data_IF_946445927311
#
_entry.id   IF_946445927311
#
_cell.length_a   1.000
_cell.length_b   1.000
_cell.length_c   1.000
_cell.angle_alpha   90.00
_cell.angle_beta   90.00
_cell.angle_gamma   90.00
#
_symmetry.space_group_name_H-M   'P 1'
#
loop_
_entity.id
_entity.type
_entity.pdbx_description
1 polymer ?
#
# COMPACT_ATOMS: atom_id res chain seq x y z
N UNK A 1 18.78 -35.66 -13.43
CA UNK A 1 19.54 -35.62 -14.80
C UNK A 1 20.24 -35.06 -15.03
N UNK A 2 21.95 -34.89 -14.92
CA UNK A 2 23.01 -34.09 -14.06
C UNK A 2 24.06 -33.68 -15.86
N UNK A 3 23.83 -32.55 -16.28
CA UNK A 3 24.60 -32.05 -16.99
C UNK A 3 25.99 -32.14 -16.45
N UNK A 4 26.86 -32.32 -17.95
CA UNK A 4 28.39 -32.40 -17.95
C UNK A 4 28.71 -31.20 -17.95
N UNK A 5 30.07 -31.25 -17.04
CA UNK A 5 30.75 -30.10 -16.26
C UNK A 5 30.90 -28.74 -17.90
N UNK A 6 31.60 -29.51 -18.70
CA UNK A 6 31.95 -29.29 -19.97
C UNK A 6 30.63 -28.90 -21.09
N UNK A 7 29.84 -29.00 -20.73
CA UNK A 7 28.57 -28.60 -21.52
C UNK A 7 27.66 -27.72 -21.29
N UNK A 8 27.72 -26.58 -22.11
CA UNK A 8 27.13 -25.38 -21.92
C UNK A 8 25.48 -25.56 -21.38
N UNK A 9 24.67 -24.46 -20.82
CA UNK A 9 23.62 -24.67 -20.10
C UNK A 9 22.31 -24.78 -21.02
N UNK A 10 22.55 -24.08 -21.89
CA UNK A 10 21.27 -24.17 -23.23
C UNK A 10 21.55 -25.18 -24.04
N UNK A 11 22.61 -25.76 -24.33
CA UNK A 11 22.89 -26.93 -25.54
C UNK A 11 22.29 -27.99 -24.72
N UNK A 12 22.81 -28.41 -23.30
CA UNK A 12 22.50 -29.39 -22.74
C UNK A 12 20.62 -29.05 -22.77
N UNK A 13 20.06 -28.05 -22.37
CA UNK A 13 18.74 -27.81 -22.06
C UNK A 13 18.03 -28.01 -23.62
N UNK A 14 18.68 -27.78 -24.81
CA UNK A 14 18.31 -28.42 -26.30
C UNK A 14 18.14 -29.76 -26.57
N UNK A 15 19.25 -30.88 -25.84
CA UNK A 15 18.96 -31.92 -25.85
C UNK A 15 17.80 -32.70 -24.48
N UNK A 16 17.65 -31.87 -24.15
CA UNK A 16 16.28 -32.81 -23.06
C UNK A 16 15.16 -32.66 -23.69
N UNK A 17 15.06 -30.99 -24.78
CA UNK A 17 14.15 -31.03 -25.19
C UNK A 17 14.09 -31.81 -26.79
N UNK A 18 15.32 -32.30 -27.43
CA UNK A 18 15.09 -32.85 -28.75
C UNK A 18 15.40 -34.51 -28.09
N UNK A 19 15.53 -34.62 -26.74
CA UNK A 19 15.14 -36.62 -26.88
C UNK A 19 13.85 -36.81 -25.93
N UNK A 20 13.03 -35.65 -26.01
CA UNK A 20 11.53 -35.39 -25.72
C UNK A 20 11.69 -36.36 -24.10
N UNK A 21 12.39 -35.84 -23.39
CA UNK A 21 12.42 -36.48 -21.82
C UNK A 21 11.43 -36.13 -21.03
N UNK A 22 10.57 -35.38 -21.36
CA UNK A 22 9.12 -34.72 -20.65
C UNK A 22 9.63 -33.44 -19.44
N UNK A 23 8.71 -32.51 -19.77
CA UNK A 23 8.80 -31.60 -18.51
C UNK A 23 8.95 -31.49 -17.13
N UNK A 24 8.63 -32.97 -16.54
CA UNK A 24 9.01 -33.10 -15.33
C UNK A 24 10.79 -33.10 -15.12
N UNK A 25 11.14 -34.24 -16.15
CA UNK A 25 12.77 -33.89 -16.85
C UNK A 25 13.79 -32.71 -16.79
N UNK A 26 12.85 -32.04 -17.49
CA UNK A 26 12.99 -30.46 -17.88
C UNK A 26 13.25 -29.93 -16.38
N UNK A 27 12.38 -29.70 -15.51
CA UNK A 27 11.90 -28.74 -13.95
C UNK A 27 13.04 -29.15 -13.45
N UNK A 28 13.02 -30.63 -12.84
CA UNK A 28 13.78 -31.17 -12.10
C UNK A 28 15.73 -30.89 -12.35
N UNK A 29 16.00 -31.03 -13.66
CA UNK A 29 17.54 -29.93 -14.00
C UNK A 29 17.53 -28.64 -14.17
N UNK A 30 16.36 -27.80 -13.81
CA UNK A 30 16.07 -26.38 -13.95
C UNK A 30 16.28 -26.50 -12.41
N UNK A 31 15.97 -27.37 -11.79
CA UNK A 31 16.03 -27.24 -10.10
C UNK A 31 17.65 -27.56 -9.73
N UNK A 32 17.92 -28.69 -10.29
CA UNK A 32 19.13 -29.25 -9.74
C UNK A 32 20.76 -28.23 -10.32
N UNK A 33 19.90 -27.27 -11.42
CA UNK A 33 21.31 -26.30 -11.60
C UNK A 33 20.92 -25.02 -10.87
N UNK A 34 19.55 -24.47 -10.06
CA UNK A 34 19.65 -23.45 -9.32
C UNK A 34 18.28 -22.96 -10.05
N UNK A 35 17.97 -23.03 -10.83
CA UNK A 35 17.06 -22.49 -11.84
C UNK A 35 15.54 -22.25 -10.66
N UNK A 36 15.15 -21.41 -9.94
CA UNK A 36 14.12 -21.06 -9.10
C UNK A 36 12.97 -21.06 -10.28
N UNK A 37 11.70 -21.72 -10.02
CA UNK A 37 10.84 -21.78 -10.84
C UNK A 37 9.71 -20.18 -10.61
N UNK A 38 9.55 -19.09 -11.40
CA UNK A 38 9.14 -18.33 -11.26
C UNK A 38 7.59 -18.33 -11.14
N UNK A 39 7.15 -18.56 -10.07
CA UNK A 39 5.49 -18.85 -9.19
C UNK A 39 4.78 -17.98 -10.14
N UNK A 40 4.19 -19.03 -11.23
CA UNK A 40 3.11 -18.37 -12.39
C UNK A 40 2.24 -17.91 -11.37
N UNK A 41 2.27 -16.34 -11.32
CA UNK A 41 0.75 -15.70 -11.00
C UNK A 41 -0.33 -15.63 -11.34
N UNK A 42 -0.98 -15.95 -11.21
CA UNK A 42 -2.64 -16.30 -11.89
C UNK A 42 -2.87 -15.11 -12.68
N UNK A 43 -3.92 -15.16 -13.82
CA UNK A 43 -3.95 -14.03 -14.16
C UNK A 43 -5.72 -14.31 -14.49
N UNK A 44 -6.46 -13.10 -14.33
CA UNK A 44 -7.91 -13.01 -14.11
C UNK A 44 -8.55 -13.72 -15.79
N UNK A 45 -9.43 -14.29 -15.82
CA UNK A 45 -10.26 -15.20 -16.63
C UNK A 45 -10.85 -14.20 -17.48
N UNK A 46 -11.36 -13.38 -17.21
CA UNK A 46 -12.34 -12.09 -18.27
C UNK A 46 -11.45 -11.25 -18.96
N UNK A 47 -11.48 -10.87 -19.75
CA UNK A 47 -9.86 -9.93 -20.57
C UNK A 47 -10.32 -8.41 -19.41
N UNK A 48 -11.34 -7.92 -19.82
CA UNK A 48 -11.48 -6.46 -19.07
C UNK A 48 -10.76 -6.96 -17.55
N UNK A 49 -11.31 -7.71 -16.72
CA UNK A 49 -10.67 -7.98 -15.49
C UNK A 49 -9.09 -8.15 -15.70
N UNK A 50 -8.50 -8.87 -16.31
CA UNK A 50 -7.19 -8.78 -16.94
C UNK A 50 -6.38 -7.68 -17.03
N UNK A 51 -6.84 -6.82 -18.00
CA UNK A 51 -6.67 -5.66 -18.65
C UNK A 51 -6.38 -4.32 -17.30
N UNK A 52 -7.19 -4.54 -16.69
CA UNK A 52 -7.32 -3.78 -14.96
C UNK A 52 -6.44 -4.31 -14.06
N UNK A 53 -6.39 -5.36 -13.84
CA UNK A 53 -5.32 -5.96 -13.19
C UNK A 53 -3.70 -5.58 -13.77
N UNK A 54 -3.80 -5.95 -14.97
CA UNK A 54 -2.43 -5.89 -15.36
C UNK A 54 -1.85 -4.15 -15.40
N UNK A 55 -2.68 -3.38 -15.48
CA UNK A 55 -3.02 -2.12 -15.28
C UNK A 55 -2.06 -1.09 -13.89
N UNK A 56 -2.86 -1.85 -13.09
CA UNK A 56 -3.00 -1.73 -11.71
C UNK A 56 -1.42 -2.32 -10.93
N UNK A 57 -1.43 -3.84 -10.82
CA UNK A 57 -0.37 -4.48 -10.64
C UNK A 57 0.41 -5.28 -11.20
N UNK A 58 1.19 -4.39 -12.73
CA UNK A 58 2.35 -4.62 -13.33
C UNK A 58 2.43 -3.10 -13.98
N UNK A 59 3.56 -2.68 -13.51
CA UNK A 59 4.05 -1.15 -14.08
C UNK A 59 4.40 -1.56 -15.28
N UNK A 60 5.12 -2.39 -15.70
CA UNK A 60 5.42 -2.57 -17.12
C UNK A 60 4.81 -3.65 -17.85
N UNK A 61 3.54 -3.55 -17.61
CA UNK A 61 2.73 -3.66 -18.80
C UNK A 61 2.32 -2.90 -19.78
N UNK A 62 2.21 -1.91 -19.63
CA UNK A 62 2.09 -0.48 -20.29
C UNK A 62 2.35 0.85 -19.94
N UNK A 63 2.13 1.83 -21.46
CA UNK A 63 2.71 2.93 -20.57
C UNK A 63 1.79 4.10 -19.91
N UNK A 64 0.15 3.60 -19.65
CA UNK A 64 0.07 3.54 -18.79
C UNK A 64 -0.76 3.04 -17.37
N UNK A 65 -0.01 2.03 -17.20
CA UNK A 65 0.09 1.21 -16.36
C UNK A 65 1.65 1.90 -15.29
N UNK A 66 2.62 2.43 -16.20
CA UNK A 66 4.07 3.16 -15.65
C UNK A 66 3.57 4.35 -15.42
N UNK A 67 2.30 5.15 -16.02
CA UNK A 67 1.90 6.18 -15.36
C UNK A 67 1.48 5.98 -13.64
N UNK A 68 0.50 5.34 -13.87
CA UNK A 68 -0.30 5.12 -12.66
C UNK A 68 0.68 4.15 -11.44
N UNK A 69 1.45 3.75 -11.98
CA UNK A 69 2.94 3.67 -10.67
C UNK A 69 3.58 4.46 -10.29
N UNK A 70 3.68 5.51 -11.06
CA UNK A 70 4.55 6.62 -10.71
C UNK A 70 3.87 7.41 -9.88
N UNK A 71 2.49 7.65 -10.16
CA UNK A 71 1.35 8.20 -9.14
C UNK A 71 1.05 8.09 -7.78
N UNK A 72 1.17 6.68 -7.97
CA UNK A 72 1.15 5.91 -6.56
C UNK A 72 2.36 6.04 -5.84
N UNK A 73 3.02 5.63 -6.65
CA UNK A 73 4.93 5.96 -5.49
C UNK A 73 4.65 7.48 -4.88
N UNK A 74 4.43 8.29 -5.98
CA UNK A 74 4.27 9.82 -5.28
C UNK A 74 3.32 9.67 -4.31
N UNK A 75 1.98 9.62 -4.59
CA UNK A 75 0.76 10.17 -3.21
C UNK A 75 1.89 9.12 -1.75
N UNK A 76 2.67 7.69 -1.92
CA UNK A 76 3.20 7.52 -1.32
C UNK A 76 4.06 8.14 -0.40
N UNK A 77 4.87 8.90 -1.45
CA UNK A 77 5.40 9.89 -0.93
C UNK A 77 5.83 10.94 -0.35
N UNK A 78 4.34 12.02 -0.58
CA UNK A 78 3.70 12.48 0.20
C UNK A 78 3.32 12.49 1.40
N UNK A 79 2.46 11.23 1.02
CA UNK A 79 1.82 10.76 2.75
C UNK A 79 2.88 10.45 4.05
N UNK A 80 4.09 10.33 3.48
CA UNK A 80 5.47 10.13 4.00
C UNK A 80 6.01 11.16 4.95
N UNK A 81 5.88 12.13 3.72
CA UNK A 81 6.51 13.71 3.50
C UNK A 81 5.31 14.17 5.07
N UNK A 82 4.31 13.90 4.98
CA UNK A 82 3.15 14.63 5.95
C UNK A 82 2.94 13.94 6.89
N UNK A 83 3.80 12.60 7.22
CA UNK A 83 3.62 12.33 8.38
C UNK A 83 4.93 12.77 9.15
N UNK A 84 6.01 12.55 8.57
CA UNK A 84 7.22 13.51 9.01
C UNK A 84 7.16 14.88 9.43
N UNK A 85 6.46 15.35 8.87
CA UNK A 85 5.85 16.95 9.45
C UNK A 85 4.98 17.02 10.37
N UNK A 86 4.08 15.81 10.65
CA UNK A 86 2.93 16.11 11.84
C UNK A 86 3.98 15.45 12.72
N UNK A 87 5.08 14.83 12.60
CA UNK A 87 5.98 14.19 14.19
C UNK A 87 6.37 15.39 14.41
N UNK A 88 7.14 16.57 13.76
CA UNK A 88 7.91 17.69 14.36
C UNK A 88 7.21 18.26 15.11
N UNK A 89 7.65 18.69 16.60
CA UNK A 89 7.23 19.61 17.48
C UNK A 89 6.84 21.18 17.43
N UNK A 90 7.77 21.71 16.26
CA UNK A 90 7.79 23.06 15.78
C UNK A 90 6.42 23.16 15.06
N UNK A 91 5.89 22.44 14.45
CA UNK A 91 4.51 22.42 13.67
C UNK A 91 3.22 22.08 14.49
N UNK A 92 3.46 21.31 15.88
CA UNK A 92 2.36 21.03 16.60
C UNK A 92 1.95 22.86 17.37
N UNK A 93 3.33 23.30 17.94
CA UNK A 93 2.99 24.54 18.89
C UNK A 93 2.34 25.74 18.49
N UNK A 94 2.60 25.95 17.07
CA UNK A 94 1.60 26.63 16.32
C UNK A 94 0.25 26.07 15.92
N UNK A 95 -0.16 25.13 15.99
CA UNK A 95 -1.39 24.48 15.90
C UNK A 95 -2.19 25.05 17.51
N UNK A 96 -1.19 24.13 18.21
CA UNK A 96 -2.01 24.85 19.79
C UNK A 96 -2.08 26.43 19.50
N UNK A 97 -1.32 27.46 19.31
CA UNK A 97 -1.22 28.66 19.47
C UNK A 97 -2.36 29.16 18.33
N UNK A 98 -3.38 28.20 17.18
CA UNK A 98 -4.19 28.98 16.44
C UNK A 98 -5.23 28.52 17.38
N UNK A 99 -5.40 27.87 18.19
CA UNK A 99 -6.40 28.41 19.24
C UNK A 99 -6.29 29.80 19.76
N UNK A 100 -6.61 30.41 18.64
CA UNK A 100 -6.82 32.19 19.25
C UNK A 100 -7.72 32.50 20.50
N UNK A 101 -7.48 32.54 21.43
CA UNK A 101 -7.52 33.15 22.76
C UNK A 101 -8.04 34.25 22.72
N UNK A 102 -8.83 35.08 21.89
CA UNK A 102 -9.46 36.03 21.79
C UNK A 102 -10.44 36.67 22.73
N UNK A 103 -9.73 36.98 23.91
CA UNK A 103 -10.11 37.88 25.40
C UNK A 103 -11.13 38.97 24.41
N UNK A 104 -12.00 39.03 24.30
CA UNK A 104 -13.04 39.88 24.48
C UNK A 104 -14.04 40.23 25.80
N UNK A 105 -14.01 40.98 26.73
CA UNK A 105 -14.75 41.04 28.00
C UNK A 105 -15.01 39.99 28.60
N UNK A 106 -13.80 39.61 29.37
CA UNK A 106 -13.70 38.32 30.05
C UNK A 106 -13.59 36.93 29.81
N UNK A 107 -14.48 36.49 28.97
CA UNK A 107 -14.84 35.64 28.72
C UNK A 107 -13.85 34.99 27.82
N UNK A 108 -13.38 33.89 27.61
CA UNK A 108 -12.28 33.20 27.00
C UNK A 108 -13.07 32.31 25.55
N UNK A 109 -13.30 32.44 24.56
CA UNK A 109 -13.74 32.32 23.15
C UNK A 109 -12.41 30.79 22.96
N UNK A 110 -12.84 29.79 22.63
CA UNK A 110 -11.92 28.96 22.25
C UNK A 110 -12.10 28.58 21.06
N UNK A 111 -12.02 29.15 19.42
CA UNK A 111 -12.13 28.63 18.64
C UNK A 111 -11.57 27.28 18.05
N UNK A 112 -12.12 25.87 18.30
CA UNK A 112 -11.93 24.99 17.97
C UNK A 112 -11.97 25.20 16.09
N UNK A 113 -10.40 24.99 15.73
CA UNK A 113 -10.08 24.82 14.50
C UNK A 113 -10.75 23.55 13.79
N UNK A 114 -11.36 23.77 12.83
CA UNK A 114 -12.43 22.41 12.53
C UNK A 114 -11.18 21.73 11.65
N UNK A 115 -11.00 20.46 12.14
CA UNK A 115 -10.15 19.53 11.51
C UNK A 115 -10.09 19.01 10.33
N UNK A 116 -11.05 19.34 9.46
CA UNK A 116 -11.48 19.14 8.36
C UNK A 116 -10.86 20.00 7.22
N UNK A 117 -10.29 21.35 7.36
CA UNK A 117 -9.58 22.50 7.29
C UNK A 117 -8.23 22.14 7.34
N UNK A 118 -7.97 21.46 8.18
CA UNK A 118 -6.23 21.09 7.98
C UNK A 118 -6.02 20.55 6.91
N UNK A 119 -4.43 21.63 6.55
CA UNK A 119 -4.23 21.19 5.09
C UNK A 119 -3.52 19.71 5.22
N UNK A 120 -3.05 19.17 6.47
CA UNK A 120 -2.62 18.04 7.01
C UNK A 120 -3.16 16.60 6.31
N UNK A 121 -4.74 16.81 7.59
CA UNK A 121 -5.78 15.92 7.33
C UNK A 121 -6.32 16.25 5.93
N UNK A 122 -6.39 16.98 5.13
CA UNK A 122 -6.95 16.89 3.33
C UNK A 122 -6.31 15.97 2.43
N UNK A 123 -4.47 16.22 2.64
CA UNK A 123 -4.03 15.53 1.89
C UNK A 123 -3.79 13.95 2.48
N UNK A 124 -4.19 13.96 3.24
CA UNK A 124 -4.09 12.60 4.25
C UNK A 124 -5.17 11.84 3.60
N UNK A 125 -6.70 12.69 3.60
CA UNK A 125 -7.88 12.24 2.98
C UNK A 125 -7.59 11.66 1.43
N UNK A 126 -7.18 12.48 0.68
CA UNK A 126 -6.50 12.61 -0.62
C UNK A 126 -6.08 10.95 -1.02
N UNK A 127 -4.55 10.96 -0.16
CA UNK A 127 -4.52 10.06 -0.34
C UNK A 127 -4.68 8.78 -0.47
N UNK A 128 -5.56 8.68 0.87
CA UNK A 128 -6.50 7.20 1.76
C UNK A 128 -7.27 7.42 0.57
N UNK A 129 -8.21 7.94 -0.25
CA UNK A 129 -8.98 8.11 -1.34
C UNK A 129 -8.08 6.83 -2.31
N UNK A 130 -7.23 7.69 -2.75
CA UNK A 130 -6.16 7.29 -3.87
C UNK A 130 -5.85 5.53 -3.58
N UNK A 131 -5.39 5.50 -2.26
CA UNK A 131 -5.08 3.76 -1.94
C UNK A 131 -6.17 3.20 -1.97
N UNK A 132 -8.05 3.70 -1.69
CA UNK A 132 -8.31 3.17 -1.20
C UNK A 132 -9.29 2.67 -2.50
N UNK A 133 -9.14 3.32 -3.49
CA UNK A 133 -9.79 3.13 -4.92
C UNK A 133 -8.85 2.25 -5.21
N UNK A 134 -7.37 1.99 -5.45
CA UNK A 134 -6.55 1.41 -5.74
C UNK A 134 -6.64 -0.06 -5.61
N UNK A 135 -6.90 -0.38 -3.88
CA UNK A 135 -7.34 -1.38 -3.00
C UNK A 135 -8.93 -2.30 -4.06
N UNK A 136 -9.47 -1.22 -4.33
CA UNK A 136 -11.08 -1.77 -4.47
C UNK A 136 -10.97 -2.22 -5.53
N UNK A 137 -9.91 -1.32 -6.78
CA UNK A 137 -9.64 -1.88 -8.30
C UNK A 137 -9.36 -3.10 -8.21
N UNK A 138 -8.48 -3.28 -7.52
CA UNK A 138 -7.82 -4.59 -7.46
C UNK A 138 -8.49 -5.46 -6.95
N UNK A 139 -9.13 -5.15 -5.96
CA UNK A 139 -10.01 -6.44 -5.34
C UNK A 139 -11.49 -7.48 -6.46
N UNK A 140 -11.42 -5.72 -7.07
CA UNK A 140 -12.64 -6.34 -8.19
C UNK A 140 -11.87 -6.82 -9.38
N UNK A 141 -10.89 -6.72 -9.88
CA UNK A 141 -9.97 -7.38 -11.47
C UNK A 141 -9.44 -8.47 -10.62
N UNK A 142 -9.33 -9.13 -9.10
CA UNK A 142 -7.69 -9.95 -8.72
C UNK A 142 -8.46 -11.09 -9.36
N UNK A 143 -7.96 -12.50 -9.72
CA UNK A 143 -8.15 -13.97 -10.44
C UNK A 143 -9.05 -14.42 -9.04
N UNK A 144 -8.35 -14.58 -7.81
CA UNK A 144 -9.03 -15.15 -6.79
C UNK A 144 -8.84 -14.46 -5.64
N UNK A 145 -10.25 -13.84 -4.81
CA UNK A 145 -10.54 -12.60 -4.22
C UNK A 145 -9.87 -13.86 -2.51
N UNK A 146 -9.65 -14.37 -2.19
CA UNK A 146 -9.17 -15.13 -0.97
C UNK A 146 -7.62 -15.37 -1.04
N UNK A 147 -6.80 -15.30 -2.25
CA UNK A 147 -5.49 -14.87 -2.48
C UNK A 147 -5.32 -13.57 -2.63
N UNK A 148 -5.95 -12.94 -2.77
CA UNK A 148 -6.14 -11.59 -2.84
C UNK A 148 -5.61 -10.88 -1.30
N UNK A 149 -6.31 -11.66 -0.15
CA UNK A 149 -6.19 -11.16 0.93
C UNK A 149 -4.81 -11.81 2.11
N UNK A 150 -4.63 -12.86 1.05
CA UNK A 150 -3.42 -13.82 1.53
C UNK A 150 -1.68 -13.32 0.98
N UNK A 151 -1.85 -12.34 0.25
CA UNK A 151 -1.37 -11.79 -0.24
C UNK A 151 -0.60 -10.25 0.78
N UNK A 152 0.60 -10.31 1.14
CA UNK A 152 1.51 -10.02 1.93
C UNK A 152 1.18 -8.45 1.39
N UNK A 153 1.05 -8.30 0.31
CA UNK A 153 1.35 -6.45 -0.50
C UNK A 153 -0.28 -6.23 -0.48
N UNK A 154 -1.08 -6.92 -0.63
CA UNK A 154 -2.22 -6.66 -0.38
C UNK A 154 -2.91 -6.15 1.23
N UNK A 155 -2.16 -6.72 1.72
CA UNK A 155 -1.84 -6.84 3.29
C UNK A 155 -2.03 -5.39 3.86
N UNK A 156 -0.71 -5.21 3.30
CA UNK A 156 0.23 -3.73 3.80
C UNK A 156 -0.94 -2.83 3.09
N UNK A 157 -1.29 -3.21 2.35
CA UNK A 157 -2.62 -2.09 1.91
C UNK A 157 -3.51 -1.93 2.37
N UNK A 158 -4.20 -3.01 2.77
CA UNK A 158 -5.76 -3.07 3.85
C UNK A 158 -4.90 -2.24 5.10
N UNK A 159 -3.55 -2.24 6.03
CA UNK A 159 -3.31 -1.78 6.79
C UNK A 159 -2.93 -0.72 7.09
N UNK A 160 -2.80 0.20 6.04
CA UNK A 160 -2.66 0.98 5.64
C UNK A 160 -3.67 2.76 5.54
N UNK A 161 -4.59 2.07 5.18
CA UNK A 161 -5.91 2.27 5.50
C UNK A 161 -6.78 2.73 6.64
N UNK A 162 -6.21 1.57 7.43
CA UNK A 162 -6.83 1.31 8.75
C UNK A 162 -6.94 2.67 9.59
N UNK A 163 -5.60 3.24 9.77
CA UNK A 163 -5.69 4.48 10.81
C UNK A 163 -6.69 5.75 10.65
N UNK A 164 -6.88 5.94 9.48
CA UNK A 164 -7.37 7.31 9.05
C UNK A 164 -9.22 7.04 9.44
N UNK A 165 -9.64 5.45 8.83
CA UNK A 165 -10.99 5.21 9.71
C UNK A 165 -11.32 5.03 11.06
N UNK A 166 -10.25 4.61 11.74
CA UNK A 166 -10.12 4.69 13.17
C UNK A 166 -10.29 6.21 13.76
N UNK A 167 -9.39 7.17 13.00
CA UNK A 167 -9.34 8.60 13.40
C UNK A 167 -10.82 9.53 13.05
N UNK A 168 -11.03 9.16 12.01
CA UNK A 168 -12.65 9.56 11.45
C UNK A 168 -13.62 9.05 12.38
N UNK A 169 -13.51 7.79 12.75
CA UNK A 169 -14.81 7.54 13.35
C UNK A 169 -14.68 7.72 15.46
N UNK A 170 -13.29 7.86 15.35
CA UNK A 170 -12.55 7.98 16.72
C UNK A 170 -13.85 10.09 17.44
N UNK A 171 -13.29 10.51 16.31
CA UNK A 171 -13.84 12.33 16.17
C UNK A 171 -15.02 12.27 16.17
N UNK A 172 -15.78 11.72 15.45
CA UNK A 172 -17.27 11.85 15.01
C UNK A 172 -17.85 11.15 16.56
N UNK A 173 -17.45 10.25 17.30
CA UNK A 173 -17.93 9.61 18.27
C UNK A 173 -17.49 10.57 19.87
N UNK A 174 -16.67 11.50 19.48
CA UNK A 174 -16.03 12.24 20.47
C UNK A 174 -17.31 13.70 20.34
N UNK A 175 -17.72 13.73 19.10
CA UNK A 175 -18.40 15.05 18.96
C UNK A 175 -19.90 14.67 19.46
N UNK A 176 -20.28 13.52 20.01
CA UNK A 176 -21.46 12.43 20.34
C UNK A 176 -21.16 12.49 22.21
N UNK A 177 -20.11 12.84 22.83
CA UNK A 177 -19.94 13.12 23.97
C UNK A 177 -19.25 11.86 24.80
N UNK A 178 -18.84 10.76 24.52
CA UNK A 178 -18.30 9.74 25.16
C UNK A 178 -16.87 9.51 25.31
N UNK A 179 -16.30 10.03 26.45
CA UNK A 179 -14.95 9.30 26.88
C UNK A 179 -13.73 9.82 26.16
N UNK A 180 -13.50 11.02 26.78
CA UNK A 180 -12.14 11.18 26.81
C UNK A 180 -10.65 10.48 27.21
N UNK A 181 -10.96 9.69 28.25
CA UNK A 181 -9.68 9.29 28.83
C UNK A 181 -8.50 7.63 28.11
N UNK A 182 -9.27 6.98 27.30
CA UNK A 182 -8.86 6.02 26.88
C UNK A 182 -8.52 6.25 25.47
N UNK A 183 -9.36 7.59 24.73
CA UNK A 183 -8.85 7.20 23.64
C UNK A 183 -7.33 7.94 22.84
N UNK A 184 -6.44 8.62 24.08
CA UNK A 184 -5.54 9.66 24.20
C UNK A 184 -4.00 8.21 23.85
N UNK A 185 -4.30 7.52 24.08
CA UNK A 185 -3.59 6.18 23.84
C UNK A 185 -3.68 5.54 22.86
N UNK A 186 -5.15 5.31 22.49
CA UNK A 186 -4.96 4.61 20.97
C UNK A 186 -4.71 5.57 19.73
N UNK A 187 -5.24 6.52 20.01
CA UNK A 187 -4.47 7.76 18.90
C UNK A 187 -2.76 7.43 18.95
N UNK A 188 -2.22 7.73 19.89
CA UNK A 188 -0.56 7.29 19.48
C UNK A 188 -0.17 6.14 18.69
N UNK A 189 -0.90 5.22 18.92
CA UNK A 189 -0.65 3.71 18.42
C UNK A 189 -0.93 3.32 16.82
N UNK A 190 -2.21 4.41 16.58
CA UNK A 190 -2.81 4.74 15.40
C UNK A 190 -1.46 5.30 13.99
N UNK A 191 -0.94 6.46 14.87
CA UNK A 191 0.26 7.18 14.16
C UNK A 191 1.33 6.23 14.22
N UNK A 192 1.90 5.01 15.30
CA UNK A 192 2.87 4.14 14.53
C UNK A 192 2.53 3.19 13.45
N UNK A 193 0.85 2.72 12.95
CA UNK A 193 0.42 1.90 12.08
C UNK A 193 0.70 2.57 11.19
N UNK A 194 0.19 3.82 10.90
CA UNK A 194 0.91 5.22 9.88
C UNK A 194 2.24 4.87 8.93
N UNK A 195 3.33 4.47 9.76
CA UNK A 195 4.19 3.91 9.12
C UNK A 195 4.81 2.95 8.69
N UNK A 196 3.14 1.65 8.70
CA UNK A 196 3.09 0.77 8.06
C UNK A 196 2.78 0.91 6.41
N UNK A 197 2.54 2.27 5.95
CA UNK A 197 2.28 3.01 4.61
C UNK A 197 3.69 2.56 4.25
N UNK A 198 4.48 2.98 4.73
CA UNK A 198 5.95 3.33 4.06
C UNK A 198 6.20 1.75 3.58
N UNK A 199 6.04 0.99 3.67
CA UNK A 199 6.17 -1.12 2.92
C UNK A 199 5.63 -0.61 1.95
N UNK A 200 4.95 0.23 1.10
CA UNK A 200 3.82 0.14 0.17
C UNK A 200 4.88 0.54 -0.83
N UNK A 201 6.23 1.40 -0.51
CA UNK A 201 7.21 1.21 -1.99
C UNK A 201 7.53 0.03 -2.53
N UNK A 202 8.17 -1.24 -1.68
CA UNK A 202 8.15 -2.59 -1.64
C UNK A 202 7.42 -3.04 -2.76
N UNK A 203 6.11 -3.01 -3.18
CA UNK A 203 5.28 -3.69 -3.68
C UNK A 203 5.64 -3.22 -5.05
N UNK A 204 6.75 -2.08 -5.65
CA UNK A 204 7.45 -1.89 -6.67
C UNK A 204 8.39 -2.18 -6.95
N UNK A 205 9.03 -2.94 -6.17
CA UNK A 205 10.44 -3.22 -6.20
C UNK A 205 10.70 -4.56 -6.29
#
# INVERSE_FOLDING_TARGET
>A
LRRPVNVPLDMFSEEIKFYELGEEAMEKFREDEGFIKEEERPLPEKEYQRQVWLLFEYPESSGPARVIAIVSVMVILISIVIFCLETLPELKDDKDFTGTVHRIDNTTVIYNSNIFTDPFFIVETLCIIWFSFELVVRFFACPSKTDFFKNIMNFIDIVAIIPYFITLGTEIAEQEGNQKGEQATSLAILRVIRLVRVFRIFKLS
#
